data_IF_080509883767
#
_entry.id   IF_080509883767
#
_cell.length_a   1.000
_cell.length_b   1.000
_cell.length_c   1.000
_cell.angle_alpha   90.00
_cell.angle_beta   90.00
_cell.angle_gamma   90.00
#
_symmetry.space_group_name_H-M   'P 1'
#
loop_
_entity.id
_entity.type
_entity.pdbx_description
1 polymer ?
#
# COMPACT_ATOMS: atom_id res chain seq x y z
N UNK A 1 7.22 17.93 -6.62
CA UNK A 1 6.54 17.30 -5.64
C UNK A 1 5.12 17.21 -5.31
N UNK A 2 4.58 16.01 -5.47
CA UNK A 2 3.07 15.57 -5.68
C UNK A 2 2.47 16.03 -3.94
N UNK A 3 1.78 17.13 -4.38
CA UNK A 3 0.77 17.52 -2.87
C UNK A 3 -0.34 16.69 -2.88
N UNK A 4 -1.11 17.16 -2.00
CA UNK A 4 -2.43 16.58 -1.36
C UNK A 4 -3.78 16.67 -2.66
N UNK A 5 -3.71 18.43 -2.56
CA UNK A 5 -4.72 18.71 -3.76
C UNK A 5 -4.35 18.23 -5.33
N UNK A 6 -3.00 18.08 -5.43
CA UNK A 6 -2.87 17.45 -6.97
C UNK A 6 -3.37 15.77 -6.97
N UNK A 7 -3.21 15.12 -5.96
CA UNK A 7 -3.84 13.82 -5.66
C UNK A 7 -5.03 13.45 -5.47
N UNK A 8 -5.88 14.85 -4.90
CA UNK A 8 -7.13 14.48 -5.08
C UNK A 8 -7.54 15.05 -6.49
N UNK A 9 -7.24 15.78 -7.12
CA UNK A 9 -7.34 16.08 -8.66
C UNK A 9 -7.31 14.61 -9.44
N UNK A 10 -6.25 14.31 -9.17
CA UNK A 10 -5.69 12.84 -10.39
C UNK A 10 -6.77 11.87 -9.86
N UNK A 11 -7.29 11.56 -8.81
CA UNK A 11 -8.31 10.77 -7.98
C UNK A 11 -9.58 11.25 -8.95
N UNK A 12 -9.92 12.31 -9.06
CA UNK A 12 -11.16 12.63 -9.69
C UNK A 12 -10.93 12.82 -11.24
N UNK A 13 -9.75 12.44 -11.63
CA UNK A 13 -9.43 11.59 -13.21
C UNK A 13 -9.77 10.43 -13.46
N UNK A 14 -9.10 9.78 -12.25
CA UNK A 14 -8.77 8.15 -12.05
C UNK A 14 -10.46 8.18 -12.38
N UNK A 15 -11.59 8.28 -11.09
CA UNK A 15 -12.93 8.22 -11.11
C UNK A 15 -13.65 8.26 -12.55
N UNK A 16 -13.19 9.31 -13.63
CA UNK A 16 -14.14 9.37 -14.88
C UNK A 16 -13.44 8.49 -15.86
N UNK A 17 -12.17 8.31 -15.93
CA UNK A 17 -11.83 7.68 -17.16
C UNK A 17 -11.29 6.51 -16.70
N UNK A 18 -11.56 6.02 -15.38
CA UNK A 18 -10.23 4.95 -14.77
C UNK A 18 -8.94 5.29 -14.90
N UNK A 19 -8.69 4.28 -13.63
CA UNK A 19 -6.78 4.82 -13.80
C UNK A 19 -5.77 4.11 -14.76
N UNK A 20 -6.64 2.71 -15.18
CA UNK A 20 -5.70 1.98 -16.35
C UNK A 20 -4.78 1.21 -15.61
N UNK A 21 -4.77 0.70 -13.97
CA UNK A 21 -3.18 0.22 -13.39
C UNK A 21 -3.83 -0.92 -13.39
N UNK A 22 -2.84 -1.94 -13.64
CA UNK A 22 -3.13 -3.69 -14.05
C UNK A 22 -1.81 -3.59 -12.84
N UNK A 23 -2.04 -5.38 -12.71
CA UNK A 23 -1.06 -5.86 -11.25
C UNK A 23 0.56 -5.90 -11.59
N UNK A 24 0.73 -5.65 -13.07
CA UNK A 24 2.33 -5.42 -13.64
C UNK A 24 3.04 -4.11 -12.66
N UNK A 25 2.05 -3.07 -12.97
CA UNK A 25 2.30 -2.14 -12.69
C UNK A 25 2.63 -1.73 -11.01
N UNK A 26 2.02 -2.67 -10.21
CA UNK A 26 2.07 -2.73 -8.83
C UNK A 26 3.30 -3.10 -8.39
N UNK A 27 4.17 -4.74 -8.75
CA UNK A 27 4.90 -5.06 -8.83
C UNK A 27 6.34 -4.56 -8.51
N UNK A 28 6.80 -4.43 -7.07
CA UNK A 28 7.72 -3.34 -6.47
C UNK A 28 7.73 -3.51 -5.06
N UNK A 29 8.76 -2.86 -4.40
CA UNK A 29 8.90 -2.34 -3.29
C UNK A 29 8.40 -0.91 -2.91
N UNK A 30 7.39 -0.40 -2.48
CA UNK A 30 6.70 0.86 -2.53
C UNK A 30 7.19 1.13 -0.97
N UNK A 31 7.92 2.41 -0.74
CA UNK A 31 8.28 2.57 0.51
C UNK A 31 7.55 3.94 0.81
N UNK A 32 6.92 4.06 1.71
CA UNK A 32 5.88 5.09 2.29
C UNK A 32 6.63 6.52 1.85
N UNK A 33 6.04 7.43 1.46
CA UNK A 33 7.04 8.74 1.75
C UNK A 33 5.95 9.72 2.32
N UNK A 34 4.65 9.74 2.12
CA UNK A 34 3.87 10.81 2.24
C UNK A 34 2.41 10.09 2.74
N UNK A 35 2.15 10.73 3.61
CA UNK A 35 -0.13 10.58 4.39
C UNK A 35 -0.87 11.99 4.00
N UNK A 36 -1.63 12.00 3.55
CA UNK A 36 -2.34 13.57 4.04
C UNK A 36 -3.79 12.57 4.32
N UNK A 37 -4.69 13.82 4.94
CA UNK A 37 -5.84 13.53 5.45
C UNK A 37 -6.68 13.34 4.23
N UNK A 38 -8.23 13.23 4.44
CA UNK A 38 -9.07 13.00 3.48
C UNK A 38 -9.32 13.70 2.06
N UNK A 39 -9.23 15.79 3.00
CA UNK A 39 -9.18 16.54 1.71
C UNK A 39 -8.04 16.87 1.86
N UNK A 40 -6.89 16.08 1.78
CA UNK A 40 -5.59 16.68 1.36
C UNK A 40 -4.98 18.20 1.88
N UNK A 41 -5.13 18.42 2.69
CA UNK A 41 -5.00 19.67 3.41
C UNK A 41 -3.62 19.71 4.71
N UNK A 42 -3.60 18.39 5.29
CA UNK A 42 -2.55 17.75 6.33
C UNK A 42 -2.01 16.51 6.12
N UNK A 43 -0.54 16.66 5.86
CA UNK A 43 -0.07 15.70 6.28
C UNK A 43 -0.01 14.92 7.33
N UNK A 44 -0.37 13.98 8.29
CA UNK A 44 -0.44 13.62 9.24
C UNK A 44 1.38 13.37 9.93
N UNK A 45 1.86 14.65 10.48
CA UNK A 45 2.97 14.75 10.72
C UNK A 45 3.66 13.54 11.46
N UNK A 46 3.37 13.15 12.44
CA UNK A 46 3.61 12.64 13.83
C UNK A 46 3.82 10.96 12.94
N UNK A 47 2.45 10.75 12.53
CA UNK A 47 2.22 9.22 11.64
C UNK A 47 3.46 8.99 10.26
N UNK A 48 3.61 10.02 9.84
CA UNK A 48 4.12 10.12 8.79
C UNK A 48 5.78 9.84 8.91
N UNK A 49 6.44 10.86 9.98
CA UNK A 49 7.43 10.89 10.50
C UNK A 49 7.79 9.28 11.22
N UNK A 50 6.89 8.73 11.48
CA UNK A 50 7.26 7.40 12.54
C UNK A 50 7.17 6.70 11.37
N UNK A 51 6.35 6.67 10.65
CA UNK A 51 6.13 5.27 9.60
C UNK A 51 7.75 5.62 8.70
N UNK A 52 8.26 6.71 8.64
CA UNK A 52 9.74 7.09 7.73
C UNK A 52 10.67 6.48 8.57
N UNK A 53 10.69 6.52 9.86
CA UNK A 53 11.59 6.45 10.55
C UNK A 53 11.53 4.24 10.45
N UNK A 54 10.34 3.96 10.59
CA UNK A 54 10.07 2.87 10.66
C UNK A 54 10.66 2.24 9.06
N UNK A 55 10.88 2.36 8.49
CA UNK A 55 11.25 2.05 6.71
C UNK A 55 9.92 1.15 6.51
N UNK A 56 8.82 2.05 6.74
CA UNK A 56 7.22 1.43 6.50
C UNK A 56 7.25 1.34 4.76
N UNK A 57 6.88 0.01 4.07
CA UNK A 57 6.84 -0.25 2.86
C UNK A 57 5.90 -1.14 2.46
N UNK A 58 5.45 -1.31 1.36
CA UNK A 58 4.45 -1.71 0.52
C UNK A 58 5.07 -2.57 -0.36
N UNK A 59 4.84 -4.26 -0.01
CA UNK A 59 5.80 -5.11 -1.06
C UNK A 59 4.76 -5.69 -1.87
N UNK A 60 4.37 -5.56 -3.35
CA UNK A 60 3.54 -6.65 -4.00
C UNK A 60 4.59 -7.12 -5.54
N UNK A 61 3.84 -8.61 -5.51
CA UNK A 61 4.57 -9.23 -5.98
C UNK A 61 3.56 -10.21 -6.94
N UNK A 62 4.30 -11.24 -7.83
CA UNK A 62 3.30 -12.03 -8.70
C UNK A 62 2.67 -13.26 -7.85
N UNK A 63 1.62 -13.28 -8.16
CA UNK A 63 1.03 -14.46 -7.98
C UNK A 63 -0.11 -15.56 -8.96
N UNK A 64 -0.47 -16.78 -8.46
CA UNK A 64 -1.35 -17.10 -9.42
C UNK A 64 -2.51 -16.45 -10.28
N UNK A 65 -2.86 -16.46 -11.11
CA UNK A 65 -4.81 -16.03 -11.52
C UNK A 65 -4.42 -14.89 -11.29
N UNK A 66 -3.79 -14.07 -12.21
CA UNK A 66 -3.96 -11.85 -11.80
C UNK A 66 -4.09 -11.80 -10.39
N UNK A 67 -3.74 -12.43 -9.30
CA UNK A 67 -3.52 -12.03 -7.82
C UNK A 67 -2.14 -11.81 -7.89
N UNK A 68 -2.45 -10.82 -6.67
CA UNK A 68 -0.76 -10.33 -5.87
C UNK A 68 -0.93 -10.90 -4.95
N UNK A 69 0.56 -10.86 -4.62
CA UNK A 69 1.29 -11.46 -3.04
C UNK A 69 1.48 -9.61 -2.05
N UNK A 70 0.98 -9.69 -1.33
CA UNK A 70 0.79 -8.82 -0.99
C UNK A 70 1.45 -8.86 0.69
N UNK A 71 2.79 -7.62 0.91
CA UNK A 71 3.46 -8.36 2.42
C UNK A 71 3.33 -6.11 2.92
N UNK A 72 3.45 -5.84 3.61
CA UNK A 72 3.14 -4.84 4.18
C UNK A 72 4.04 -4.60 5.84
N UNK A 73 5.27 -3.92 5.11
CA UNK A 73 6.54 -4.24 6.44
C UNK A 73 7.05 -2.69 7.01
N UNK A 74 7.41 -3.04 7.96
CA UNK A 74 8.13 -1.88 8.91
C UNK A 74 9.43 -2.69 9.56
N UNK A 75 10.27 -2.03 9.59
CA UNK A 75 12.01 -2.09 9.68
C UNK A 75 12.50 -1.34 11.14
N UNK A 76 12.91 -1.82 11.50
CA UNK A 76 13.76 -0.86 12.85
C UNK A 76 15.15 -1.51 13.12
N UNK A 77 16.13 -0.73 12.29
CA UNK A 77 17.57 -1.59 12.00
C UNK A 77 17.54 -2.75 11.79
N UNK A 78 17.75 -3.89 12.69
CA UNK A 78 17.95 -5.40 11.80
C UNK A 78 16.34 -6.20 12.00
N UNK A 79 15.33 -5.22 13.07
CA UNK A 79 13.73 -6.05 13.84
C UNK A 79 13.04 -5.95 12.21
N UNK A 80 12.23 -6.49 11.48
CA UNK A 80 11.85 -5.96 10.96
C UNK A 80 10.09 -6.72 11.09
N UNK A 81 8.95 -6.51 11.18
CA UNK A 81 7.54 -6.77 11.59
C UNK A 81 6.94 -6.89 9.63
N UNK A 82 6.42 -8.04 9.73
CA UNK A 82 5.66 -8.43 7.92
C UNK A 82 4.48 -8.83 8.38
N UNK A 83 3.44 -8.35 7.54
CA UNK A 83 1.74 -8.65 7.31
C UNK A 83 1.79 -9.25 5.97
N UNK A 84 1.73 -9.95 6.07
CA UNK A 84 2.13 -11.17 4.48
C UNK A 84 0.61 -11.47 4.35
N UNK A 85 0.21 -11.50 3.23
CA UNK A 85 -1.01 -12.49 2.21
C UNK A 85 -1.37 -12.24 1.23
N UNK A 86 -3.00 -11.92 0.55
CA UNK A 86 -3.07 -11.94 -0.91
C UNK A 86 -3.99 -10.79 -0.97
N UNK A 87 -3.69 -10.00 -2.48
CA UNK A 87 -4.41 -9.10 -3.17
C UNK A 87 -5.01 -9.51 -3.89
N UNK A 88 -5.72 -8.54 -5.09
CA UNK A 88 -6.48 -8.93 -5.76
C UNK A 88 -6.75 -7.02 -6.31
N UNK A 89 -6.54 -7.05 -7.67
CA UNK A 89 -7.38 -5.61 -8.68
C UNK A 89 -8.72 -5.80 -9.12
N UNK A 90 -10.04 -4.91 -8.15
CA UNK A 90 -11.09 -4.71 -8.66
C UNK A 90 -11.86 -3.79 -9.15
N UNK A 91 -12.37 -3.54 -10.50
CA UNK A 91 -13.01 -2.92 -11.06
C UNK A 91 -12.50 -1.76 -11.95
N UNK A 92 -13.21 -0.31 -12.48
CA UNK A 92 -12.76 0.31 -13.32
C UNK A 92 -11.85 1.22 -12.54
N UNK A 93 -11.83 1.74 -11.39
CA UNK A 93 -10.90 2.04 -10.25
C UNK A 93 -10.07 0.95 -9.48
N UNK A 94 -9.44 0.31 -9.82
CA UNK A 94 -8.76 -0.78 -9.38
C UNK A 94 -8.62 -0.59 -7.97
N UNK A 95 -9.53 -1.45 -7.07
CA UNK A 95 -9.52 -1.02 -5.96
C UNK A 95 -8.67 -2.50 -5.57
N UNK A 96 -7.01 -2.33 -4.70
CA UNK A 96 -6.61 -3.11 -4.32
C UNK A 96 -7.20 -3.62 -3.47
N UNK A 97 -7.74 -4.90 -3.05
CA UNK A 97 -8.22 -5.73 -2.09
C UNK A 97 -7.57 -6.49 -1.70
N UNK A 98 -7.25 -6.77 -0.15
CA UNK A 98 -6.49 -7.42 0.03
C UNK A 98 -6.99 -7.81 1.94
N UNK A 99 -6.17 -9.56 2.21
CA UNK A 99 -6.03 -10.22 3.37
C UNK A 99 -4.84 -10.42 3.72
N UNK A 100 -4.66 -10.41 5.04
CA UNK A 100 -3.64 -10.49 6.15
C UNK A 100 -3.66 -12.18 6.10
N UNK A 101 -2.94 -12.91 5.84
CA UNK A 101 -2.90 -14.65 6.74
C UNK A 101 -1.85 -14.86 7.77
N UNK A 102 -0.82 -13.63 7.53
CA UNK A 102 0.04 -13.92 8.91
C UNK A 102 0.70 -13.17 9.07
N UNK A 103 1.37 -12.65 10.45
CA UNK A 103 2.58 -11.79 10.71
C UNK A 103 3.65 -12.51 11.04
N UNK A 104 4.57 -12.29 10.54
CA UNK A 104 6.25 -12.65 10.96
C UNK A 104 7.10 -11.22 11.95
N UNK A 105 7.87 -11.66 12.86
CA UNK A 105 9.18 -11.40 13.66
C UNK A 105 10.45 -11.58 12.55
N UNK A 106 11.34 -11.08 12.05
CA UNK A 106 12.51 -11.42 11.68
C UNK A 106 13.64 -10.36 12.32
N UNK A 107 14.91 -11.62 12.92
CA UNK A 107 15.66 -10.41 13.61
C UNK A 107 16.84 -10.39 12.98
N UNK A 108 17.71 -10.01 12.06
CA UNK A 108 19.01 -9.79 11.35
C UNK A 108 18.41 -11.34 10.16
N UNK A 109 17.23 -11.14 9.34
CA UNK A 109 17.67 -12.26 8.14
C UNK A 109 17.14 -13.66 8.78
N UNK A 110 16.73 -13.57 10.42
CA UNK A 110 16.07 -14.61 11.10
C UNK A 110 14.69 -14.68 11.36
N UNK A 111 13.87 -15.48 10.70
CA UNK A 111 12.72 -15.74 11.61
C UNK A 111 12.54 -15.98 12.67
N UNK A 112 12.46 -15.27 13.59
CA UNK A 112 12.10 -15.42 14.87
C UNK A 112 10.40 -16.07 15.47
N UNK A 113 9.54 -15.40 14.87
CA UNK A 113 7.92 -15.57 15.21
C UNK A 113 7.11 -15.74 13.82
N UNK A 114 6.16 -16.46 13.54
CA UNK A 114 5.39 -16.48 12.65
C UNK A 114 3.88 -16.21 13.46
N UNK A 115 2.99 -15.54 13.26
CA UNK A 115 1.42 -15.89 13.76
C UNK A 115 0.72 -15.90 12.46
N UNK A 116 -0.52 -16.70 12.67
CA UNK A 116 -1.59 -16.90 11.39
C UNK A 116 -2.72 -16.45 11.93
N UNK A 117 -3.07 -15.26 11.14
CA UNK A 117 -4.12 -14.57 11.38
C UNK A 117 -5.59 -14.95 10.93
N UNK A 118 -6.36 -14.92 11.73
CA UNK A 118 -8.00 -15.72 11.69
C UNK A 118 -8.38 -15.28 10.74
N UNK A 119 -8.73 -15.74 9.42
CA UNK A 119 -9.44 -15.29 8.15
C UNK A 119 -11.13 -15.51 8.24
N UNK A 120 -11.18 -14.36 9.29
CA UNK A 120 -12.38 -14.15 9.71
C UNK A 120 -13.12 -13.68 8.43
N UNK A 121 -14.37 -14.06 7.86
CA UNK A 121 -15.44 -13.47 6.77
C UNK A 121 -15.66 -12.16 7.10
N UNK A 122 -14.77 -11.13 6.75
CA UNK A 122 -14.89 -10.17 7.19
C UNK A 122 -15.63 -9.84 6.03
N UNK A 123 -17.02 -9.21 6.14
CA UNK A 123 -17.76 -8.71 5.45
C UNK A 123 -17.11 -7.37 3.96
N UNK A 124 -16.29 -7.01 4.23
CA UNK A 124 -15.77 -6.30 3.67
C UNK A 124 -14.18 -6.32 3.54
N UNK A 125 -13.46 -6.92 2.68
CA UNK A 125 -12.19 -6.65 2.71
C UNK A 125 -11.28 -5.18 2.51
N UNK A 126 -10.55 -5.26 3.37
CA UNK A 126 -9.76 -3.88 3.14
C UNK A 126 -9.20 -3.97 2.22
N UNK A 127 -9.04 -2.33 1.42
CA UNK A 127 -8.73 -2.13 -0.03
C UNK A 127 -7.93 -0.85 0.00
N UNK A 128 -7.16 -0.60 -0.75
CA UNK A 128 -6.69 0.84 -1.96
C UNK A 128 -7.33 0.97 -2.51
N UNK A 129 -7.95 2.18 -3.12
CA UNK A 129 -8.53 2.63 -4.24
C UNK A 129 -7.30 3.57 -4.75
N UNK A 130 -6.52 2.66 -5.69
CA UNK A 130 -5.36 3.09 -6.50
C UNK A 130 -5.80 4.68 -7.35
N UNK A 131 -4.90 5.67 -7.16
CA UNK A 131 -5.49 6.63 -7.94
C UNK A 131 -4.41 6.42 -9.51
N UNK A 132 -3.14 6.45 -9.05
CA UNK A 132 -2.20 6.44 -10.06
C UNK A 132 -0.59 5.73 -9.92
N UNK A 133 -0.08 5.47 -10.63
CA UNK A 133 1.59 4.88 -10.35
C UNK A 133 2.25 5.58 -11.98
N UNK A 134 3.18 6.22 -11.88
CA UNK A 134 4.06 6.12 -12.47
C UNK A 134 5.44 5.53 -12.14
N UNK A 135 5.82 4.55 -13.21
CA UNK A 135 6.56 4.07 -13.21
C UNK A 135 8.34 4.30 -13.75
N UNK A 136 7.83 5.48 -14.65
CA UNK A 136 9.50 6.04 -15.12
C UNK A 136 9.49 7.06 -13.89
N UNK A 137 8.82 7.41 -13.21
CA UNK A 137 9.19 8.26 -11.97
C UNK A 137 9.20 7.67 -10.65
N UNK A 138 9.21 6.15 -10.87
CA UNK A 138 8.65 5.15 -9.71
C UNK A 138 8.24 5.93 -8.57
N UNK A 139 6.26 6.17 -8.29
CA UNK A 139 5.69 6.27 -7.65
C UNK A 139 4.53 6.06 -7.76
N UNK A 140 3.63 5.77 -6.61
CA UNK A 140 2.38 5.05 -6.42
C UNK A 140 1.71 5.95 -5.34
N UNK A 141 0.04 6.10 -5.69
CA UNK A 141 -0.48 6.78 -5.37
C UNK A 141 -2.19 6.13 -4.66
N UNK A 142 -2.48 6.26 -3.75
CA UNK A 142 -3.65 5.81 -3.64
C UNK A 142 -4.52 5.85 -1.92
N UNK A 143 -5.90 5.89 -2.21
CA UNK A 143 -6.40 5.90 -0.93
C UNK A 143 -6.80 4.92 0.08
N UNK A 144 -6.48 5.13 1.31
CA UNK A 144 -6.85 3.73 2.01
C UNK A 144 -8.50 4.03 2.67
N UNK A 145 -8.81 2.70 3.13
CA UNK A 145 -10.25 2.53 3.58
C UNK A 145 -10.80 4.20 4.68
N UNK A 146 -10.05 4.34 5.26
CA UNK A 146 -9.75 5.54 6.48
C UNK A 146 -10.16 6.82 5.61
N UNK A 147 -10.26 6.93 4.18
CA UNK A 147 -10.07 7.83 3.71
C UNK A 147 -8.79 9.08 3.20
N UNK A 148 -7.26 8.21 4.08
CA UNK A 148 -6.44 9.04 4.39
C UNK A 148 -5.61 8.71 2.46
N UNK A 149 -4.91 10.04 1.90
CA UNK A 149 -4.07 9.66 0.83
C UNK A 149 -2.64 9.30 1.00
N UNK A 150 -2.45 8.02 0.49
CA UNK A 150 -0.98 7.54 0.71
C UNK A 150 -0.23 7.99 -0.91
N UNK A 151 0.83 7.98 -0.69
CA UNK A 151 1.86 8.10 -1.82
C UNK A 151 3.12 7.65 -1.60
N UNK A 152 3.44 6.52 -2.61
CA UNK A 152 4.91 5.83 -2.35
C UNK A 152 5.56 5.83 -3.13
N UNK A 153 7.14 5.90 -3.21
CA UNK A 153 8.44 5.56 -3.90
C UNK A 153 8.82 4.37 -4.13
N UNK A 154 8.97 3.82 -5.20
CA UNK A 154 9.67 2.75 -5.19
C UNK A 154 11.73 2.75 -5.19
N UNK A 155 12.13 2.28 -4.63
CA UNK A 155 13.88 2.10 -4.41
C UNK A 155 14.28 1.85 -5.74
#
# INVERSE_FOLDING_TARGET
>A
MLSGLELISLEKIAHRAGSGIQCDDLIARWFLRDLWSKDGSSAVPGIVFLLRTLHASLILSDAEDDSLKITNQISIGALRLQFRGSANLKGRLPLLQFSFESVELILAGKKLLTWYLPQNTIKQRPFFALIAVDREKGWLAARGQSGTLGLWFTG
#
